data_IF_517062999947
#
_entry.id   IF_517062999947
#
_cell.length_a   1.000
_cell.length_b   1.000
_cell.length_c   1.000
_cell.angle_alpha   90.00
_cell.angle_beta   90.00
_cell.angle_gamma   90.00
#
_symmetry.space_group_name_H-M   'P 1'
#
loop_
_entity.id
_entity.type
_entity.pdbx_description
1 polymer ?
#
# COMPACT_ATOMS: atom_id res chain seq x y z
N UNK A 1 46.38 26.77 -16.06
CA UNK A 1 46.39 26.42 -17.29
C UNK A 1 46.09 24.53 -16.72
N UNK A 2 44.84 24.36 -17.75
CA UNK A 2 44.49 23.12 -17.73
C UNK A 2 42.76 23.17 -17.57
N UNK A 3 42.02 23.62 -18.74
CA UNK A 3 41.76 23.06 -19.83
C UNK A 3 40.27 22.73 -20.04
N UNK A 4 39.45 23.14 -19.82
CA UNK A 4 38.13 22.88 -19.98
C UNK A 4 37.78 22.14 -21.00
N UNK A 5 37.03 20.79 -20.76
CA UNK A 5 36.32 19.70 -21.65
C UNK A 5 34.79 20.37 -21.97
N UNK A 6 35.06 21.21 -22.78
CA UNK A 6 33.09 20.97 -23.67
C UNK A 6 32.88 20.22 -24.42
N UNK A 7 31.97 19.36 -23.38
CA UNK A 7 31.39 18.38 -24.36
C UNK A 7 30.60 19.35 -25.23
N UNK A 8 30.50 19.15 -26.45
CA UNK A 8 30.03 19.72 -27.74
C UNK A 8 29.03 18.28 -28.21
N UNK A 9 27.83 18.75 -27.88
CA UNK A 9 26.74 17.95 -28.19
C UNK A 9 26.61 17.84 -29.64
N UNK A 10 27.02 16.58 -30.50
CA UNK A 10 26.78 16.68 -31.74
C UNK A 10 25.35 17.38 -32.03
N UNK A 11 25.02 17.85 -33.16
CA UNK A 11 23.55 17.91 -34.07
C UNK A 11 23.75 16.45 -34.51
N UNK A 12 22.16 16.37 -34.22
CA UNK A 12 21.83 14.78 -35.42
C UNK A 12 21.48 15.43 -36.42
N UNK A 13 22.01 14.18 -37.39
CA UNK A 13 21.82 14.47 -38.98
C UNK A 13 20.29 14.89 -39.56
N UNK A 14 19.95 15.58 -40.66
CA UNK A 14 19.20 15.52 -41.04
C UNK A 14 18.91 14.31 -41.86
N UNK A 15 17.36 13.63 -41.57
CA UNK A 15 16.89 12.74 -42.36
C UNK A 15 16.70 11.63 -41.44
N UNK A 16 16.58 11.33 -39.99
CA UNK A 16 15.98 10.86 -39.16
C UNK A 16 15.13 11.84 -38.48
N UNK A 17 13.56 10.56 -38.51
CA UNK A 17 12.35 11.69 -37.72
C UNK A 17 12.79 11.61 -36.48
N UNK A 18 12.52 13.21 -36.20
CA UNK A 18 13.01 13.26 -34.74
C UNK A 18 12.41 12.95 -33.54
N UNK A 19 12.21 11.39 -33.45
CA UNK A 19 11.76 10.69 -32.49
C UNK A 19 12.53 10.95 -31.36
N UNK A 20 11.66 12.49 -30.66
CA UNK A 20 11.46 12.92 -29.61
C UNK A 20 10.45 11.49 -28.70
N UNK A 21 10.83 11.73 -28.04
CA UNK A 21 9.79 10.97 -26.40
C UNK A 21 8.45 11.57 -26.06
N UNK A 22 8.14 12.98 -25.97
CA UNK A 22 7.05 14.49 -26.18
C UNK A 22 5.99 14.14 -27.61
N UNK A 23 6.86 13.39 -28.33
CA UNK A 23 6.05 13.50 -29.50
C UNK A 23 5.40 12.51 -30.14
N UNK A 24 5.93 11.06 -29.07
CA UNK A 24 4.91 10.07 -29.42
C UNK A 24 3.15 10.33 -28.58
N UNK A 25 2.15 9.40 -28.81
CA UNK A 25 1.22 9.39 -28.88
C UNK A 25 0.78 9.38 -27.18
N UNK A 26 -0.03 9.78 -26.75
CA UNK A 26 -0.61 9.44 -25.18
C UNK A 26 -0.56 7.80 -24.69
N UNK A 27 -1.38 7.58 -25.67
CA UNK A 27 -1.31 6.02 -25.37
C UNK A 27 0.17 5.37 -25.09
N UNK A 28 0.93 5.74 -26.19
CA UNK A 28 2.48 5.38 -26.29
C UNK A 28 3.40 5.47 -24.91
N UNK A 29 3.11 7.11 -24.70
CA UNK A 29 3.70 7.61 -23.42
C UNK A 29 3.00 6.84 -21.73
N UNK A 30 1.83 6.47 -21.73
CA UNK A 30 1.41 5.73 -20.64
C UNK A 30 1.69 4.15 -20.54
N UNK A 31 1.85 3.81 -22.07
CA UNK A 31 2.27 2.34 -21.92
C UNK A 31 4.23 2.39 -21.53
N UNK A 32 4.85 3.33 -21.94
CA UNK A 32 6.31 4.01 -21.26
C UNK A 32 6.07 3.77 -19.99
N UNK A 33 5.52 4.54 -19.46
CA UNK A 33 5.24 4.59 -17.98
C UNK A 33 4.81 3.74 -16.87
N UNK A 34 4.00 2.45 -17.47
CA UNK A 34 3.45 1.44 -16.99
C UNK A 34 4.80 0.48 -17.02
N UNK A 35 5.49 0.28 -17.62
CA UNK A 35 7.21 0.00 -17.31
C UNK A 35 7.80 0.56 -15.98
N UNK A 36 7.64 1.76 -15.50
CA UNK A 36 8.30 2.78 -14.51
C UNK A 36 8.24 2.63 -13.71
N UNK A 37 9.21 2.37 -12.17
CA UNK A 37 8.52 2.27 -11.01
C UNK A 37 8.43 4.25 -11.07
N UNK A 38 7.22 3.93 -9.64
CA UNK A 38 6.86 5.22 -8.99
C UNK A 38 7.54 6.40 -8.96
N UNK A 39 8.47 6.25 -8.68
CA UNK A 39 9.73 6.92 -8.66
C UNK A 39 10.35 7.58 -9.82
N UNK A 40 10.43 7.00 -10.63
CA UNK A 40 11.01 7.27 -12.11
C UNK A 40 9.95 7.84 -12.65
N UNK A 41 8.50 7.70 -13.04
CA UNK A 41 7.33 8.36 -13.37
C UNK A 41 7.99 9.68 -12.45
N UNK A 42 7.95 9.99 -11.46
CA UNK A 42 7.82 11.31 -10.89
C UNK A 42 9.08 12.09 -11.44
N UNK A 43 10.26 11.84 -11.75
CA UNK A 43 11.55 12.06 -12.41
C UNK A 43 11.32 11.80 -13.96
N UNK A 44 10.58 11.65 -14.23
CA UNK A 44 10.21 11.73 -16.45
C UNK A 44 9.27 12.63 -15.82
N UNK A 45 7.96 12.58 -14.96
CA UNK A 45 7.15 14.19 -15.00
C UNK A 45 8.41 15.67 -15.48
N UNK A 46 8.98 15.64 -14.60
CA UNK A 46 10.28 16.71 -14.14
C UNK A 46 10.20 17.38 -15.40
N UNK A 47 10.74 16.43 -16.64
CA UNK A 47 11.53 16.73 -18.20
C UNK A 47 10.82 17.40 -18.60
N UNK A 48 9.18 17.16 -19.13
CA UNK A 48 8.34 17.74 -20.22
C UNK A 48 7.13 17.94 -19.62
N UNK A 49 6.12 18.78 -19.98
CA UNK A 49 4.92 19.67 -20.01
C UNK A 49 4.03 18.27 -20.57
N UNK A 50 4.35 17.20 -21.66
CA UNK A 50 3.55 16.57 -22.61
C UNK A 50 3.57 15.26 -21.13
N UNK A 51 5.06 15.40 -20.42
CA UNK A 51 5.19 13.66 -19.58
C UNK A 51 4.55 13.81 -18.51
N UNK A 52 4.74 15.24 -18.14
CA UNK A 52 3.80 15.85 -16.91
C UNK A 52 2.47 15.59 -16.87
N UNK A 53 1.92 16.23 -18.00
CA UNK A 53 0.74 15.76 -18.25
C UNK A 53 -0.11 14.29 -18.49
N UNK A 54 0.70 13.29 -19.01
CA UNK A 54 0.74 11.87 -19.18
C UNK A 54 0.22 11.33 -17.61
N UNK A 55 1.79 11.58 -16.60
CA UNK A 55 2.31 11.19 -15.81
C UNK A 55 0.72 11.43 -14.25
N UNK A 56 0.11 12.59 -15.07
CA UNK A 56 -1.35 12.61 -13.74
C UNK A 56 -2.80 11.76 -14.61
N UNK A 57 -2.59 11.03 -15.47
CA UNK A 57 -3.54 10.30 -15.98
C UNK A 57 -3.82 9.17 -15.00
N UNK A 58 -5.05 8.54 -14.75
CA UNK A 58 -5.10 7.84 -13.50
C UNK A 58 -4.44 6.55 -13.94
N UNK A 59 -4.36 6.04 -15.73
CA UNK A 59 -4.17 4.74 -15.51
C UNK A 59 -2.39 4.07 -15.28
N UNK A 60 -1.65 5.51 -15.63
CA UNK A 60 -0.50 5.28 -14.94
C UNK A 60 -0.63 4.94 -13.76
N UNK A 61 -1.17 5.39 -12.56
CA UNK A 61 -1.07 4.89 -11.67
C UNK A 61 -1.47 3.95 -11.10
N UNK A 62 -2.59 3.57 -11.65
CA UNK A 62 -3.45 2.06 -11.50
C UNK A 62 -2.46 0.71 -11.80
N UNK A 63 -1.81 1.09 -13.24
CA UNK A 63 -0.18 0.15 -13.49
C UNK A 63 0.97 0.20 -12.64
N UNK A 64 0.82 1.44 -12.26
CA UNK A 64 2.27 1.20 -11.26
C UNK A 64 1.79 0.73 -9.68
N UNK A 65 0.45 1.02 -9.35
CA UNK A 65 0.33 0.90 -7.63
C UNK A 65 0.17 -1.35 -8.50
N UNK A 66 -0.36 -1.74 -9.17
CA UNK A 66 -0.60 -3.16 -9.88
C UNK A 66 0.96 -3.90 -9.94
N UNK A 67 1.62 -3.20 -9.85
CA UNK A 67 3.23 -3.85 -10.30
C UNK A 67 3.98 -3.86 -8.61
N UNK A 68 3.46 -2.51 -8.58
CA UNK A 68 3.89 -2.45 -6.82
C UNK A 68 3.83 -3.54 -6.15
N UNK A 69 2.68 -4.07 -5.94
CA UNK A 69 1.70 -4.86 -5.42
C UNK A 69 2.43 -6.17 -5.87
N UNK A 70 2.33 -6.08 -7.03
CA UNK A 70 3.17 -7.74 -7.12
C UNK A 70 4.37 -7.95 -6.84
N UNK A 71 4.95 -6.68 -6.86
CA UNK A 71 6.73 -6.62 -6.84
C UNK A 71 6.46 -6.92 -5.71
N UNK A 72 5.86 -6.14 -4.19
CA UNK A 72 6.38 -5.94 -2.53
C UNK A 72 5.32 -7.46 -1.99
N UNK A 73 4.63 -7.90 -2.80
CA UNK A 73 3.48 -9.33 -2.07
C UNK A 73 2.28 -8.46 -1.56
N UNK A 74 1.71 -7.32 -1.77
CA UNK A 74 0.89 -6.82 -1.34
C UNK A 74 -0.20 -6.89 -2.06
N UNK A 75 -1.45 -7.56 -1.48
CA UNK A 75 -2.62 -8.24 -1.76
C UNK A 75 -3.46 -6.74 -2.69
N UNK A 76 -4.27 -7.08 -3.75
CA UNK A 76 -4.72 -5.92 -4.41
C UNK A 76 -5.85 -5.59 -3.99
N UNK A 77 -6.44 -6.40 -3.26
CA UNK A 77 -7.53 -6.49 -2.22
C UNK A 77 -7.62 -5.30 -1.66
N UNK A 78 -6.07 -4.99 -0.82
CA UNK A 78 -6.20 -3.68 -0.06
C UNK A 78 -7.03 -2.50 -0.58
N UNK A 79 -6.79 -2.58 -2.14
CA UNK A 79 -7.15 -1.24 -2.62
C UNK A 79 -8.22 -0.95 -3.18
N UNK A 80 -9.33 -2.28 -3.11
CA UNK A 80 -10.17 -2.50 -3.96
C UNK A 80 -11.70 -2.09 -2.75
N UNK A 81 -12.46 -1.25 -3.79
CA UNK A 81 -12.28 -0.96 -5.30
C UNK A 81 -11.70 0.50 -5.64
N UNK A 82 -10.97 -0.46 -6.71
CA UNK A 82 -9.84 0.72 -7.23
C UNK A 82 -10.33 1.53 -7.72
N UNK A 83 -11.57 1.68 -8.67
CA UNK A 83 -11.95 2.57 -9.42
C UNK A 83 -12.59 3.92 -8.21
N UNK A 84 -12.80 3.24 -7.06
CA UNK A 84 -13.11 4.67 -6.11
C UNK A 84 -11.99 5.45 -5.74
N UNK A 85 -10.81 5.11 -5.70
CA UNK A 85 -9.50 5.73 -5.83
C UNK A 85 -9.14 6.82 -6.43
N UNK A 86 -9.06 7.85 -5.78
CA UNK A 86 -8.61 9.38 -6.58
C UNK A 86 -7.06 9.05 -7.44
N UNK A 87 -6.94 9.99 -8.26
CA UNK A 87 -5.18 9.83 -8.68
C UNK A 87 -4.04 10.06 -8.03
N UNK A 88 -4.74 10.92 -6.94
CA UNK A 88 -3.80 11.01 -5.44
C UNK A 88 -3.67 10.33 -4.59
N UNK A 89 -4.65 9.04 -4.91
CA UNK A 89 -4.28 8.37 -3.76
C UNK A 89 -3.71 6.68 -4.42
N UNK A 90 -4.30 6.81 -5.61
CA UNK A 90 -3.50 5.72 -6.62
C UNK A 90 -1.94 6.28 -6.55
N UNK A 91 -1.13 7.27 -6.34
CA UNK A 91 0.15 7.98 -6.55
C UNK A 91 0.63 7.86 -5.12
N UNK A 92 -0.15 8.15 -3.84
CA UNK A 92 0.29 7.86 -2.89
C UNK A 92 0.58 5.89 -2.31
N UNK A 93 -0.36 5.03 -2.72
CA UNK A 93 -0.42 3.87 -2.63
C UNK A 93 0.61 3.44 -3.40
N UNK A 94 1.14 3.75 -4.20
CA UNK A 94 2.14 2.96 -5.61
C UNK A 94 3.41 3.28 -4.81
N UNK A 95 3.70 4.95 -4.43
CA UNK A 95 4.35 5.18 -3.63
C UNK A 95 4.83 5.11 -2.47
N UNK A 96 3.84 4.15 -1.51
CA UNK A 96 3.34 3.90 -0.23
C UNK A 96 5.03 2.60 0.40
N UNK A 97 5.25 1.89 -0.19
CA UNK A 97 6.32 0.80 0.47
C UNK A 97 7.73 1.64 0.05
N UNK A 98 8.31 2.83 -0.96
CA UNK A 98 9.21 3.45 -0.98
C UNK A 98 9.39 4.26 0.02
N UNK A 99 8.40 5.33 -0.09
CA UNK A 99 8.35 5.83 1.50
C UNK A 99 8.49 5.77 2.83
N UNK A 100 8.18 4.32 3.07
CA UNK A 100 8.32 3.24 4.05
C UNK A 100 9.48 3.24 4.51
N UNK A 101 10.20 2.49 3.26
CA UNK A 101 11.67 1.73 3.31
C UNK A 101 12.59 3.31 3.49
N UNK A 102 12.59 4.27 2.70
CA UNK A 102 13.71 5.40 2.59
C UNK A 102 13.48 6.32 4.19
N UNK A 103 12.10 5.74 4.93
CA UNK A 103 11.52 6.67 6.49
C UNK A 103 12.76 5.72 7.60
N UNK A 104 12.18 4.32 7.17
CA UNK A 104 13.14 3.21 7.95
C UNK A 104 14.83 3.27 7.87
N UNK A 105 15.32 3.51 7.15
CA UNK A 105 16.62 3.65 6.74
C UNK A 105 16.80 4.91 7.21
N UNK A 106 16.56 5.97 6.87
CA UNK A 106 16.67 7.52 7.88
C UNK A 106 16.51 6.96 9.29
N UNK A 107 15.66 6.23 9.78
CA UNK A 107 15.25 6.80 11.26
C UNK A 107 16.13 5.29 11.65
N UNK A 108 17.04 4.82 10.87
CA UNK A 108 17.99 3.67 11.79
C UNK A 108 19.48 4.74 11.56
N UNK A 109 19.72 5.00 10.36
CA UNK A 109 20.98 6.33 10.01
C UNK A 109 20.96 7.04 10.91
N UNK A 110 19.61 7.47 11.61
CA UNK A 110 19.88 9.01 12.77
C UNK A 110 19.50 8.46 14.19
N UNK A 111 19.68 6.70 14.44
CA UNK A 111 19.81 6.31 15.52
C UNK A 111 18.09 6.99 16.22
N UNK A 112 17.38 7.13 15.41
CA UNK A 112 16.02 7.97 16.13
C UNK A 112 14.85 6.56 15.70
N UNK A 113 13.83 6.71 16.82
CA UNK A 113 12.58 5.78 16.48
C UNK A 113 11.72 6.27 15.32
N UNK A 114 10.88 5.77 14.71
CA UNK A 114 10.27 6.20 13.65
C UNK A 114 8.53 6.97 14.29
N UNK A 115 8.30 8.15 14.15
CA UNK A 115 7.02 8.41 15.04
C UNK A 115 6.21 7.93 14.23
N UNK A 116 4.64 7.76 14.72
CA UNK A 116 3.60 7.52 14.03
C UNK A 116 3.02 9.10 13.35
N UNK A 117 2.42 8.94 12.00
CA UNK A 117 2.54 10.11 10.97
C UNK A 117 0.73 10.73 11.73
N UNK A 118 0.33 9.36 12.18
CA UNK A 118 -1.05 9.67 13.11
C UNK A 118 -1.23 8.63 14.26
N UNK A 119 -2.07 8.97 15.39
CA UNK A 119 -2.51 7.31 16.05
C UNK A 119 -4.58 7.97 16.05
N UNK A 120 -4.79 6.31 16.06
CA UNK A 120 -6.16 6.33 15.79
C UNK A 120 -6.40 5.44 17.04
N UNK A 121 -7.31 5.69 17.90
CA UNK A 121 -8.08 4.50 18.78
C UNK A 121 -8.98 3.80 18.17
N UNK A 122 -8.86 2.15 18.19
CA UNK A 122 -10.14 1.88 17.71
C UNK A 122 -10.95 1.18 19.00
N UNK A 123 -11.96 1.29 19.34
CA UNK A 123 -13.02 0.91 20.24
C UNK A 123 -14.09 -0.06 19.62
N UNK A 124 -13.55 -1.24 19.95
CA UNK A 124 -14.44 -1.63 19.46
C UNK A 124 -16.35 -2.11 19.65
N UNK A 125 -17.14 -1.67 18.73
CA UNK A 125 -18.83 -2.01 19.25
C UNK A 125 -19.02 -3.50 18.91
N UNK A 126 -18.69 -4.13 19.61
CA UNK A 126 -19.16 -5.49 19.92
C UNK A 126 -20.02 -5.83 21.08
N UNK A 127 -21.29 -6.59 21.27
CA UNK A 127 -21.98 -6.81 22.22
C UNK A 127 -21.10 -8.14 22.91
N UNK A 128 -21.51 -8.00 24.27
CA UNK A 128 -20.69 -9.28 25.00
C UNK A 128 -21.84 -10.71 24.74
N UNK A 129 -20.61 -11.63 24.20
CA UNK A 129 -21.30 -12.79 23.96
C UNK A 129 -22.06 -13.29 25.27
N UNK A 130 -21.80 -13.00 26.24
CA UNK A 130 -22.20 -13.66 27.24
C UNK A 130 -23.17 -12.37 28.87
N UNK A 131 -24.27 -12.73 29.01
CA UNK A 131 -24.54 -11.75 29.78
C UNK A 131 -24.67 -11.42 31.22
N UNK A 132 -23.28 -12.26 31.39
CA UNK A 132 -23.07 -12.97 33.04
C UNK A 132 -22.25 -11.62 33.36
N UNK A 133 -20.62 -10.53 32.40
CA UNK A 133 -20.32 -10.48 32.65
C UNK A 133 -20.17 -8.42 32.84
N UNK A 134 -19.64 -7.83 34.00
CA UNK A 134 -20.08 -6.67 34.48
C UNK A 134 -19.56 -5.91 32.99
N UNK A 135 -20.01 -5.09 33.43
CA UNK A 135 -19.49 -3.80 31.82
C UNK A 135 -18.31 -2.87 32.09
N UNK A 136 -16.97 -3.63 32.46
CA UNK A 136 -16.00 -3.20 32.71
C UNK A 136 -14.82 -4.01 32.48
N UNK A 137 -14.95 -5.01 32.26
CA UNK A 137 -14.12 -6.16 31.69
C UNK A 137 -13.17 -5.81 30.26
N UNK A 138 -12.06 -5.37 30.56
CA UNK A 138 -11.14 -4.84 29.36
C UNK A 138 -11.38 -5.63 27.88
N UNK A 139 -11.43 -5.46 26.93
CA UNK A 139 -11.03 -6.39 25.77
C UNK A 139 -10.29 -7.16 25.56
N UNK A 140 -10.24 -8.27 25.76
CA UNK A 140 -8.71 -9.23 25.99
C UNK A 140 -8.41 -9.78 24.77
N UNK A 141 -7.19 -9.00 23.91
CA UNK A 141 -6.60 -9.42 22.92
C UNK A 141 -5.22 -10.24 22.40
N UNK A 142 -5.12 -11.34 22.40
CA UNK A 142 -3.94 -12.34 22.12
C UNK A 142 -3.37 -12.00 21.37
N UNK A 143 -3.26 -11.49 20.24
CA UNK A 143 -2.52 -11.42 19.21
C UNK A 143 -3.20 -10.25 18.40
N UNK A 144 -2.42 -9.65 17.02
CA UNK A 144 -3.06 -8.86 16.68
C UNK A 144 -1.80 -8.64 15.35
N UNK A 145 -2.25 -8.85 14.20
CA UNK A 145 -1.73 -8.80 12.43
C UNK A 145 -1.89 -8.29 11.51
N UNK A 146 -0.98 -6.91 11.28
CA UNK A 146 -1.66 -6.75 9.45
C UNK A 146 -1.56 -7.42 8.56
N UNK A 147 -2.37 -7.33 7.90
CA UNK A 147 -2.37 -7.83 6.48
C UNK A 147 -1.22 -6.98 5.53
N UNK A 148 -0.76 -7.60 4.57
CA UNK A 148 0.30 -6.93 3.73
C UNK A 148 -0.26 -5.94 3.13
N UNK A 149 0.03 -4.97 3.04
CA UNK A 149 -0.58 -3.41 2.48
C UNK A 149 -1.36 -2.90 3.92
N UNK A 150 -1.62 -3.23 5.26
CA UNK A 150 -1.73 -1.99 6.02
C UNK A 150 -3.08 -1.56 6.21
N UNK A 151 -3.76 -2.03 5.48
CA UNK A 151 -5.63 -1.90 5.46
C UNK A 151 -6.11 -1.93 6.34
N UNK A 152 -6.06 -3.75 6.33
CA UNK A 152 -6.53 -4.31 7.01
C UNK A 152 -5.63 -5.22 7.95
N UNK A 153 -6.81 -5.31 9.14
CA UNK A 153 -6.11 -5.75 10.58
C UNK A 153 -6.90 -7.37 11.09
N UNK A 154 -6.45 -8.00 11.67
CA UNK A 154 -6.69 -9.78 12.00
C UNK A 154 -6.47 -9.28 13.62
N UNK A 155 -7.49 -9.26 14.46
CA UNK A 155 -7.25 -9.21 15.89
C UNK A 155 -8.27 -10.11 16.75
N UNK A 156 -7.13 -11.57 17.21
CA UNK A 156 -7.64 -12.89 18.11
C UNK A 156 -8.04 -12.14 19.39
N UNK A 157 -9.27 -12.33 20.19
CA UNK A 157 -9.83 -12.02 21.25
C UNK A 157 -10.76 -12.98 21.94
N UNK A 158 -10.11 -13.03 22.75
CA UNK A 158 -11.28 -14.05 24.13
C UNK A 158 -12.14 -14.18 23.75
N UNK A 159 -13.26 -13.16 23.84
CA UNK A 159 -14.64 -13.64 23.56
C UNK A 159 -15.13 -13.15 21.99
N UNK A 160 -14.47 -12.89 20.96
CA UNK A 160 -15.67 -12.96 20.15
C UNK A 160 -14.70 -13.75 19.05
N UNK A 161 -13.72 -14.20 19.48
CA UNK A 161 -12.72 -14.94 18.08
C UNK A 161 -11.72 -14.13 17.23
N UNK A 162 -11.73 -14.74 16.23
CA UNK A 162 -10.76 -13.54 15.43
C UNK A 162 -11.78 -12.94 14.32
N UNK A 163 -11.47 -11.20 14.71
CA UNK A 163 -11.78 -10.29 13.88
C UNK A 163 -11.05 -10.05 13.11
N UNK A 164 -11.59 -9.63 11.88
CA UNK A 164 -11.35 -8.64 10.88
C UNK A 164 -11.94 -7.38 10.80
N UNK A 165 -10.57 -6.31 10.45
CA UNK A 165 -11.16 -5.12 10.72
C UNK A 165 -10.47 -4.21 9.26
N UNK A 166 -10.87 -3.29 8.92
CA UNK A 166 -10.61 -2.08 7.91
C UNK A 166 -10.12 -0.60 8.57
N UNK A 167 -9.28 -0.61 8.55
CA UNK A 167 -8.21 0.74 9.37
C UNK A 167 -8.50 1.71 7.74
N UNK A 168 -9.06 1.37 6.87
CA UNK A 168 -9.36 2.37 5.59
C UNK A 168 -7.63 2.88 5.01
N UNK A 169 -7.72 3.18 4.12
CA UNK A 169 -6.41 3.07 2.79
C UNK A 169 -5.85 4.37 3.03
N UNK A 170 -5.99 5.46 3.92
CA UNK A 170 -4.95 6.57 4.60
C UNK A 170 -5.47 7.14 5.64
N UNK A 171 -4.76 7.72 6.04
CA UNK A 171 -4.97 8.38 7.98
C UNK A 171 -5.89 9.17 8.59
N UNK A 172 -6.56 9.80 7.27
CA UNK A 172 -7.36 10.64 7.60
C UNK A 172 -9.29 9.64 6.74
N UNK A 173 -8.89 8.27 6.32
CA UNK A 173 -10.07 7.89 6.36
C UNK A 173 -10.66 7.22 7.87
N UNK A 174 -11.75 7.55 7.72
CA UNK A 174 -12.59 6.87 8.74
C UNK A 174 -12.33 5.05 9.21
N UNK A 175 -12.53 5.03 10.39
CA UNK A 175 -12.33 3.77 10.17
C UNK A 175 -13.72 2.92 11.23
N UNK A 176 -14.34 1.65 10.64
CA UNK A 176 -14.99 1.42 11.29
C UNK A 176 -14.93 0.80 12.61
N UNK A 177 -15.52 0.91 13.77
CA UNK A 177 -15.53 0.44 15.02
C UNK A 177 -16.25 -1.10 15.22
N UNK A 178 -16.71 -1.38 13.74
CA UNK A 178 -17.24 -2.83 14.01
C UNK A 178 -16.58 -3.29 12.70
N UNK A 179 -16.08 -4.94 13.54
CA UNK A 179 -15.19 -5.35 12.68
C UNK A 179 -16.18 -5.54 11.15
N UNK A 180 -15.42 -5.83 10.30
CA UNK A 180 -15.96 -6.94 8.72
C UNK A 180 -16.14 -8.00 8.44
N UNK A 181 -15.78 -8.99 9.70
CA UNK A 181 -16.06 -10.16 9.78
C UNK A 181 -15.47 -10.59 10.93
N UNK A 182 -16.25 -11.60 11.74
CA UNK A 182 -15.41 -12.61 12.58
C UNK A 182 -15.86 -13.99 12.35
N UNK A 183 -14.91 -14.44 13.02
CA UNK A 183 -14.80 -15.93 12.54
C UNK A 183 -14.74 -16.87 14.41
N UNK A 184 -15.72 -17.36 14.93
CA UNK A 184 -15.64 -18.03 16.23
C UNK A 184 -14.50 -18.96 16.06
N UNK A 185 -13.82 -18.65 17.22
CA UNK A 185 -12.55 -20.21 17.57
C UNK A 185 -13.15 -20.72 19.11
N UNK A 186 -12.27 -21.70 18.59
CA UNK A 186 -12.51 -23.30 20.10
C UNK A 186 -11.84 -22.11 21.09
N UNK A 187 -11.41 -21.99 22.33
CA UNK A 187 -10.64 -21.79 23.37
C UNK A 187 -9.64 -22.60 23.46
N UNK A 188 -8.44 -22.02 23.37
CA UNK A 188 -6.47 -22.22 23.18
C UNK A 188 -6.15 -22.72 21.39
N UNK A 189 -7.38 -22.21 20.90
CA UNK A 189 -6.97 -22.31 19.24
C UNK A 189 -6.35 -21.23 18.70
N UNK A 190 -4.69 -21.36 18.26
CA UNK A 190 -3.75 -20.72 17.70
C UNK A 190 -3.90 -20.06 16.29
N UNK A 191 -4.19 -19.03 15.90
CA UNK A 191 -4.23 -18.12 14.69
C UNK A 191 -2.73 -18.06 14.58
N UNK A 192 -2.66 -18.39 13.14
CA UNK A 192 -1.33 -18.33 11.96
C UNK A 192 -1.51 -17.52 10.68
N UNK A 193 -1.14 -16.42 10.35
CA UNK A 193 -0.77 -16.65 9.02
C UNK A 193 -0.34 -17.05 8.33
N UNK A 194 -0.32 -17.41 7.12
CA UNK A 194 0.66 -18.39 5.94
C UNK A 194 1.11 -17.78 5.20
N UNK A 195 0.20 -17.30 3.83
CA UNK A 195 0.48 -16.34 2.89
C UNK A 195 -0.74 -15.77 2.27
N UNK A 196 -0.58 -14.36 1.46
CA UNK A 196 -1.64 -13.82 0.28
C UNK A 196 -2.07 -15.36 -0.58
N UNK A 197 -3.03 -15.62 -0.86
CA UNK A 197 -3.88 -16.06 -2.26
C UNK A 197 -3.26 -16.07 -3.56
N UNK A 198 -3.27 -17.21 -4.81
CA UNK A 198 -2.78 -17.12 -5.68
C UNK A 198 -3.36 -16.15 -6.93
N UNK A 199 -4.51 -15.40 -6.51
CA UNK A 199 -4.92 -14.48 -6.68
C UNK A 199 -4.67 -13.25 -6.60
N UNK A 200 -3.99 -13.17 -5.71
CA UNK A 200 -4.20 -11.61 -4.64
C UNK A 200 -5.28 -11.00 -4.07
N UNK A 201 -6.42 -11.69 -4.25
CA UNK A 201 -7.27 -11.20 -3.58
C UNK A 201 -7.82 -11.60 -2.19
N UNK A 202 -7.23 -12.70 -1.50
CA UNK A 202 -7.45 -12.61 -0.21
C UNK A 202 -6.11 -13.39 0.57
N UNK A 203 -6.19 -13.66 1.69
CA UNK A 203 -5.09 -14.39 2.53
C UNK A 203 -5.42 -15.61 3.28
N UNK A 204 -4.52 -16.46 3.51
CA UNK A 204 -4.79 -17.96 3.93
C UNK A 204 -4.89 -17.90 5.43
N UNK A 205 -5.12 -18.30 6.26
CA UNK A 205 -5.51 -18.62 7.68
C UNK A 205 -5.47 -19.36 8.22
N UNK A 206 -4.38 -20.15 8.84
CA UNK A 206 -4.26 -21.55 9.64
C UNK A 206 -4.52 -20.97 11.09
N UNK A 207 -5.77 -22.07 11.49
CA UNK A 207 -6.60 -22.24 13.15
C UNK A 207 -5.93 -23.39 13.05
N UNK A 208 -4.93 -23.77 14.31
CA UNK A 208 -4.28 -25.00 15.28
C UNK A 208 -5.16 -25.28 16.41
N UNK A 209 -5.56 -26.34 16.87
CA UNK A 209 -5.86 -26.32 18.36
C UNK A 209 -4.79 -26.92 18.86
N UNK A 210 -4.31 -27.04 19.97
CA UNK A 210 -3.98 -27.06 21.27
C UNK A 210 -4.70 -28.66 21.17
N UNK A 211 -3.91 -29.88 20.92
CA UNK A 211 -3.69 -31.27 20.92
C UNK A 211 -3.48 -31.54 22.20
#
# INVERSE_FOLDING_TARGET
MRSSALIMLEKPTEDGHDLRLPILSTDVLIQIQSFLDPKDILSLRKTSRVLYATSKIRIVWINALQRVCYTDGISLSTFHPIENLSPIELENAAFSPFRFVNRLDASITAGENIRPLTTRVLVPDLLPLTPTESMDIPFDCYSIFLVPGGRFMLADTADHGLCLWDLGIHPGSPINQSPLAVLHKASGELTRFTSPTPDAHGVYICIAGET
#
